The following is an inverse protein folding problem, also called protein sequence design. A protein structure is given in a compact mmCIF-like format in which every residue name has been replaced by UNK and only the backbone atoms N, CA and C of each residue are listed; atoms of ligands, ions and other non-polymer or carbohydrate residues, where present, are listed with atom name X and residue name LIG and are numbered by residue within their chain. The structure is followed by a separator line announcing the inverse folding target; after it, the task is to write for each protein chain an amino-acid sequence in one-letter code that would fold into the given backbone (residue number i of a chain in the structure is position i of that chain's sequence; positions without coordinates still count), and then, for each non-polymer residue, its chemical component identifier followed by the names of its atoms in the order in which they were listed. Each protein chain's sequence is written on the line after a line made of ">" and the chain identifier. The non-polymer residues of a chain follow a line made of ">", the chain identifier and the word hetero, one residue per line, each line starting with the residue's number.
data_IF_885334589873
#
_entry.id   IF_885334589873
#
_cell.length_a   1.000
_cell.length_b   1.000
_cell.length_c   1.000
_cell.angle_alpha   90.00
_cell.angle_beta   90.00
_cell.angle_gamma   90.00
#
_symmetry.space_group_name_H-M   'P 1'
#
loop_
_entity.id
_entity.type
_entity.pdbx_description
1 polymer ?
#
# COMPACT_ATOMS: atom_id res chain seq x y z
N UNK A 1 -6.62 -61.34 -3.44
CA UNK A 1 -6.64 -62.10 -3.61
C UNK A 1 -7.76 -62.77 -1.95
N UNK A 2 -9.08 -62.23 -1.99
CA UNK A 2 -9.47 -63.03 -0.92
C UNK A 2 -9.94 -64.65 -0.54
N UNK A 3 -9.76 -64.86 0.48
CA UNK A 3 -10.39 -66.28 0.48
C UNK A 3 -12.30 -66.10 1.00
N UNK A 4 -13.23 -66.93 0.37
CA UNK A 4 -14.16 -66.38 1.14
C UNK A 4 -14.49 -67.99 1.61
N UNK A 5 -14.85 -68.79 2.16
CA UNK A 5 -14.96 -69.84 2.46
C UNK A 5 -15.87 -70.20 3.78
N UNK A 6 -16.77 -71.39 3.94
CA UNK A 6 -17.82 -71.66 5.03
C UNK A 6 -18.30 -72.99 4.91
N UNK A 7 -19.47 -72.91 5.13
CA UNK A 7 -20.84 -73.89 5.28
C UNK A 7 -22.09 -73.22 5.20
N UNK A 8 -22.65 -73.24 4.05
CA UNK A 8 -24.03 -73.12 4.15
C UNK A 8 -25.03 -73.96 4.65
N UNK A 9 -25.88 -73.41 5.55
CA UNK A 9 -26.74 -74.10 5.94
C UNK A 9 -28.18 -73.85 5.80
N UNK A 10 -29.38 -73.87 6.45
CA UNK A 10 -30.77 -73.67 5.71
C UNK A 10 -31.06 -73.60 7.45
N UNK A 11 -32.56 -73.23 7.14
CA UNK A 11 -33.08 -72.62 8.84
C UNK A 11 -33.25 -73.51 9.88
N UNK A 12 -32.79 -74.61 9.28
CA UNK A 12 -32.58 -75.91 10.71
C UNK A 12 -31.17 -76.21 10.67
N UNK A 13 -30.32 -75.57 10.13
CA UNK A 13 -29.03 -76.54 10.34
C UNK A 13 -28.16 -77.00 9.74
N UNK A 14 -28.98 -77.80 8.71
CA UNK A 14 -28.45 -78.58 7.58
C UNK A 14 -28.06 -78.25 6.85
N UNK A 15 -26.84 -79.04 6.61
CA UNK A 15 -25.86 -78.54 4.77
C UNK A 15 -26.76 -78.34 4.03
N UNK A 16 -26.34 -77.53 3.22
CA UNK A 16 -27.13 -77.09 2.06
C UNK A 16 -26.26 -77.66 0.91
N UNK A 17 -26.81 -78.85 -0.25
CA UNK A 17 -25.73 -78.73 -1.23
C UNK A 17 -26.55 -78.39 -2.32
N UNK A 18 -25.46 -78.17 -3.26
CA UNK A 18 -26.30 -77.03 -4.77
C UNK A 18 -24.94 -76.40 -5.39
N UNK A 19 -24.96 -75.44 -6.07
CA UNK A 19 -24.02 -74.25 -6.44
C UNK A 19 -24.05 -73.10 -6.25
N UNK A 20 -23.06 -72.40 -5.61
CA UNK A 20 -23.17 -71.30 -5.52
C UNK A 20 -22.74 -70.59 -7.17
N UNK A 21 -23.46 -69.23 -7.40
CA UNK A 21 -23.22 -68.87 -8.32
C UNK A 21 -22.78 -67.28 -8.12
N UNK A 22 -21.82 -67.13 -8.63
CA UNK A 22 -21.00 -65.33 -8.26
C UNK A 22 -20.88 -64.91 -9.59
N UNK A 23 -21.74 -63.70 -10.15
CA UNK A 23 -21.37 -63.06 -11.19
C UNK A 23 -20.69 -61.94 -10.70
N UNK A 24 -20.03 -60.92 -11.70
CA UNK A 24 -19.44 -59.44 -11.40
C UNK A 24 -20.54 -58.45 -12.07
N UNK A 25 -20.67 -57.32 -11.10
CA UNK A 25 -21.23 -56.54 -11.74
C UNK A 25 -20.66 -55.45 -12.46
N UNK A 26 -19.21 -55.46 -12.68
CA UNK A 26 -18.36 -54.38 -13.15
C UNK A 26 -17.31 -54.54 -13.64
N UNK A 27 -16.63 -53.92 -14.53
CA UNK A 27 -15.31 -54.43 -14.74
C UNK A 27 -14.35 -53.78 -13.85
N UNK A 28 -13.01 -54.77 -13.56
CA UNK A 28 -11.84 -53.84 -12.93
C UNK A 28 -10.89 -54.46 -14.09
N UNK A 29 -9.68 -53.82 -12.95
CA UNK A 29 -8.28 -54.28 -13.53
C UNK A 29 -7.97 -55.65 -13.63
N UNK A 30 -8.79 -56.76 -12.64
CA UNK A 30 -8.10 -57.94 -12.86
C UNK A 30 -9.69 -58.61 -13.03
N UNK A 31 -11.20 -58.44 -13.12
CA UNK A 31 -12.30 -58.94 -13.15
C UNK A 31 -13.27 -58.10 -14.36
N UNK A 32 -13.66 -59.09 -15.34
CA UNK A 32 -14.11 -58.70 -16.37
C UNK A 32 -16.00 -58.81 -16.05
N UNK A 33 -16.87 -57.90 -15.93
CA UNK A 33 -18.45 -57.84 -16.27
C UNK A 33 -19.08 -58.88 -16.69
N UNK A 34 -20.24 -59.60 -15.85
CA UNK A 34 -20.99 -60.48 -16.37
C UNK A 34 -20.22 -61.79 -16.39
N UNK A 35 -18.48 -62.12 -16.09
CA UNK A 35 -18.13 -63.00 -15.73
C UNK A 35 -18.57 -63.84 -14.25
N UNK A 36 -18.84 -65.18 -14.33
CA UNK A 36 -19.86 -65.79 -13.79
C UNK A 36 -18.88 -67.01 -13.25
N UNK A 37 -18.57 -67.16 -11.71
CA UNK A 37 -18.07 -68.95 -11.45
C UNK A 37 -19.29 -69.11 -10.61
N UNK A 38 -18.76 -70.69 -11.01
CA UNK A 38 -20.19 -71.94 -10.15
C UNK A 38 -18.95 -72.71 -9.72
N UNK A 39 -19.76 -73.41 -8.25
CA UNK A 39 -18.88 -73.84 -7.22
C UNK A 39 -19.57 -74.20 -6.43
N UNK A 40 -19.76 -75.56 -6.97
CA UNK A 40 -20.45 -76.88 -5.75
C UNK A 40 -20.21 -76.99 -4.42
N UNK A 41 -21.10 -77.00 -3.78
CA UNK A 41 -21.10 -77.16 -2.64
C UNK A 41 -21.66 -79.06 -1.68
N UNK A 42 -20.47 -79.34 -1.01
CA UNK A 42 -20.29 -80.82 -0.49
C UNK A 42 -20.28 -80.76 1.25
N UNK A 43 -21.45 -80.94 1.15
CA UNK A 43 -21.91 -81.25 2.68
C UNK A 43 -22.16 -79.57 3.10
N UNK A 44 -22.45 -79.03 2.42
CA UNK A 44 -22.94 -77.48 2.66
C UNK A 44 -21.51 -76.94 2.67
N UNK A 45 -19.94 -77.28 2.53
CA UNK A 45 -18.88 -76.22 2.49
C UNK A 45 -18.70 -75.73 1.19
N UNK A 46 -18.19 -74.54 0.94
CA UNK A 46 -17.94 -74.12 0.06
C UNK A 46 -16.06 -73.57 0.33
N UNK A 47 -15.09 -73.02 -0.84
CA UNK A 47 -13.90 -72.14 -0.48
C UNK A 47 -13.86 -71.50 -1.49
N UNK A 48 -13.93 -70.12 -2.07
CA UNK A 48 -13.32 -69.55 -3.22
C UNK A 48 -12.34 -68.16 -2.89
N UNK A 49 -11.62 -68.20 -4.39
CA UNK A 49 -10.60 -67.17 -3.91
C UNK A 49 -11.21 -66.10 -4.99
N UNK A 50 -11.71 -64.90 -4.34
CA UNK A 50 -12.21 -63.93 -5.28
C UNK A 50 -11.23 -62.79 -5.44
N UNK A 51 -11.36 -62.22 -6.49
CA UNK A 51 -10.57 -61.12 -6.84
C UNK A 51 -11.65 -59.95 -6.36
N UNK A 52 -10.67 -58.60 -6.09
CA UNK A 52 -11.79 -57.19 -5.82
C UNK A 52 -12.67 -57.21 -7.05
N UNK A 53 -14.04 -57.03 -6.49
CA UNK A 53 -15.18 -56.90 -7.61
C UNK A 53 -16.01 -56.60 -6.36
N UNK A 54 -17.18 -56.46 -7.23
CA UNK A 54 -18.89 -56.06 -6.69
C UNK A 54 -18.85 -57.58 -7.09
N UNK A 55 -20.03 -58.73 -6.76
CA UNK A 55 -20.60 -60.08 -7.25
C UNK A 55 -21.80 -60.06 -6.27
N UNK A 56 -22.56 -60.27 -7.90
CA UNK A 56 -24.10 -60.84 -7.52
C UNK A 56 -24.35 -62.40 -7.20
N UNK A 57 -24.99 -62.78 -5.76
CA UNK A 57 -24.62 -64.09 -5.31
C UNK A 57 -26.19 -64.72 -5.63
N UNK A 58 -25.73 -66.10 -5.83
CA UNK A 58 -27.15 -66.68 -6.52
C UNK A 58 -26.85 -68.35 -5.75
N UNK A 59 -27.67 -69.03 -5.38
CA UNK A 59 -27.52 -70.30 -4.64
C UNK A 59 -28.44 -71.27 -5.87
N UNK A 60 -28.11 -71.92 -6.49
CA UNK A 60 -28.95 -72.87 -7.56
C UNK A 60 -28.67 -74.82 -6.24
N UNK A 61 -30.18 -75.06 -5.66
CA UNK A 61 -30.15 -76.36 -5.07
C UNK A 61 -31.05 -77.28 -6.43
N UNK A 62 -30.55 -78.67 -6.12
CA UNK A 62 -31.00 -79.45 -7.45
C UNK A 62 -32.65 -79.54 -7.12
N UNK A 63 -33.25 -79.56 -7.84
CA UNK A 63 -35.07 -79.88 -7.85
C UNK A 63 -35.26 -78.30 -7.18
N UNK A 64 -35.03 -77.03 -7.10
CA UNK A 64 -35.25 -75.64 -6.61
C UNK A 64 -34.49 -74.66 -7.27
N UNK A 65 -35.84 -73.49 -7.59
CA UNK A 65 -35.45 -72.27 -8.19
C UNK A 65 -34.11 -71.81 -8.01
N UNK A 66 -33.02 -70.86 -9.04
CA UNK A 66 -32.35 -70.21 -8.54
C UNK A 66 -32.60 -68.60 -7.22
N UNK A 67 -31.74 -68.99 -6.20
CA UNK A 67 -32.52 -68.15 -5.00
C UNK A 67 -31.30 -66.92 -5.10
N UNK A 68 -31.40 -65.60 -4.89
CA UNK A 68 -30.56 -64.39 -5.27
C UNK A 68 -30.31 -64.84 -3.66
N UNK A 69 -29.21 -64.61 -3.45
CA UNK A 69 -28.87 -64.18 -2.17
C UNK A 69 -28.77 -63.38 -1.43
N UNK A 70 -27.93 -61.85 -2.73
CA UNK A 70 -27.87 -60.71 -2.11
C UNK A 70 -26.24 -60.32 -3.32
N UNK A 71 -25.71 -59.26 -2.90
CA UNK A 71 -24.56 -58.91 -3.74
C UNK A 71 -23.73 -58.26 -2.25
N UNK A 72 -22.34 -59.08 -2.52
CA UNK A 72 -21.51 -58.87 -1.78
C UNK A 72 -20.18 -57.90 -2.42
N UNK A 73 -19.18 -57.41 -1.87
CA UNK A 73 -18.49 -56.12 -2.15
C UNK A 73 -17.27 -56.95 -1.43
N UNK A 74 -16.03 -57.18 -2.31
CA UNK A 74 -14.92 -57.54 -2.31
C UNK A 74 -13.97 -56.50 -2.76
N UNK A 75 -12.83 -55.82 -1.32
CA UNK A 75 -12.06 -54.92 -1.43
C UNK A 75 -10.94 -55.47 -1.48
N UNK A 76 -9.35 -54.53 -1.81
CA UNK A 76 -8.20 -55.27 -1.88
C UNK A 76 -7.86 -55.18 -0.59
N UNK A 77 -8.30 -54.93 0.31
CA UNK A 77 -7.71 -55.26 1.84
C UNK A 77 -9.20 -55.91 2.51
N UNK A 78 -10.04 -56.68 1.87
CA UNK A 78 -10.83 -57.56 2.38
C UNK A 78 -10.59 -58.75 3.06
N UNK A 79 -10.99 -58.71 4.46
CA UNK A 79 -9.86 -60.38 5.29
C UNK A 79 -10.39 -61.23 4.46
N UNK A 80 -10.21 -62.38 4.85
CA UNK A 80 -10.98 -63.77 4.46
C UNK A 80 -11.95 -63.96 5.70
N UNK A 81 -12.89 -64.50 5.03
CA UNK A 81 -14.12 -64.68 5.63
C UNK A 81 -15.46 -65.70 5.31
N UNK A 82 -16.62 -65.97 5.60
CA UNK A 82 -17.58 -66.37 5.10
C UNK A 82 -17.85 -65.25 3.92
N UNK A 83 -19.14 -66.22 3.38
CA UNK A 83 -20.47 -65.94 2.29
C UNK A 83 -21.14 -65.26 3.39
N UNK A 84 -21.71 -65.67 4.74
CA UNK A 84 -22.85 -65.17 5.31
C UNK A 84 -22.23 -63.73 5.87
N UNK A 85 -21.04 -63.22 6.77
CA UNK A 85 -20.76 -62.10 6.91
C UNK A 85 -20.56 -61.13 5.79
N UNK A 86 -20.25 -61.34 4.74
CA UNK A 86 -20.17 -60.51 3.79
C UNK A 86 -21.60 -60.37 3.53
N UNK A 87 -22.75 -60.68 3.08
CA UNK A 87 -24.21 -60.81 3.15
C UNK A 87 -24.99 -59.93 3.84
N UNK A 88 -24.24 -60.22 5.04
CA UNK A 88 -24.95 -59.56 6.05
C UNK A 88 -24.33 -57.75 6.65
N UNK A 89 -23.39 -57.58 6.49
CA UNK A 89 -23.14 -56.29 6.59
C UNK A 89 -22.01 -55.71 4.72
N UNK A 90 -22.43 -55.93 3.84
CA UNK A 90 -21.67 -55.00 2.03
C UNK A 90 -21.50 -53.72 2.80
N UNK A 91 -19.87 -53.70 2.83
CA UNK A 91 -19.19 -52.76 3.45
C UNK A 91 -18.96 -52.10 2.31
N UNK A 92 -20.20 -51.11 1.97
CA UNK A 92 -20.41 -50.20 0.95
C UNK A 92 -19.48 -48.76 1.80
N UNK A 93 -18.42 -48.33 0.87
CA UNK A 93 -17.18 -47.39 0.75
C UNK A 93 -18.07 -45.81 1.00
N UNK A 94 -18.82 -46.01 1.39
CA UNK A 94 -19.35 -44.60 2.07
C UNK A 94 -19.51 -44.62 4.02
N UNK A 95 -18.85 -45.49 4.73
CA UNK A 95 -19.40 -45.55 5.92
C UNK A 95 -18.18 -44.50 6.61
N UNK A 96 -18.42 -43.18 6.97
CA UNK A 96 -17.43 -42.72 7.76
C UNK A 96 -17.03 -43.88 9.21
N UNK A 97 -16.10 -44.01 9.04
CA UNK A 97 -15.19 -44.85 9.88
C UNK A 97 -14.75 -43.90 11.10
N UNK A 98 -14.95 -45.11 12.56
CA UNK A 98 -14.58 -44.38 13.73
C UNK A 98 -13.08 -43.30 13.80
N UNK A 99 -12.34 -44.16 12.78
CA UNK A 99 -11.05 -43.03 12.99
C UNK A 99 -11.30 -41.92 11.71
N UNK A 100 -11.81 -41.89 11.24
CA UNK A 100 -12.16 -40.60 10.19
C UNK A 100 -12.93 -39.65 11.23
N UNK A 101 -13.53 -40.26 11.92
CA UNK A 101 -14.68 -39.27 13.17
C UNK A 101 -13.94 -38.64 14.17
N UNK A 102 -12.64 -39.27 14.34
CA UNK A 102 -11.63 -39.13 15.28
C UNK A 102 -10.36 -38.14 14.74
N UNK A 103 -10.32 -38.30 13.50
CA UNK A 103 -9.23 -37.02 13.07
C UNK A 103 -9.91 -35.87 12.88
N UNK A 104 -11.17 -35.85 12.60
CA UNK A 104 -11.80 -34.97 12.37
C UNK A 104 -12.00 -33.98 13.74
N UNK A 105 -12.33 -34.79 14.76
CA UNK A 105 -12.77 -34.60 16.19
C UNK A 105 -10.86 -33.41 16.47
N UNK A 106 -10.11 -34.28 16.28
CA UNK A 106 -8.87 -33.84 16.46
C UNK A 106 -8.43 -32.49 15.92
N UNK A 107 -8.45 -32.29 14.29
CA UNK A 107 -8.48 -31.46 14.07
C UNK A 107 -9.34 -30.09 14.10
N UNK A 108 -10.61 -30.42 14.48
CA UNK A 108 -11.69 -29.35 14.90
C UNK A 108 -10.76 -28.56 16.33
N UNK A 109 -10.53 -29.80 17.28
CA UNK A 109 -9.84 -29.11 18.46
C UNK A 109 -8.52 -28.55 18.34
N UNK A 110 -7.41 -28.77 17.80
CA UNK A 110 -6.40 -28.54 16.88
C UNK A 110 -6.38 -27.12 16.32
N UNK A 111 -7.87 -26.85 15.61
CA UNK A 111 -8.36 -25.21 14.81
C UNK A 111 -8.95 -24.56 16.15
N UNK A 112 -9.89 -24.78 16.78
CA UNK A 112 -9.79 -24.49 18.38
C UNK A 112 -8.64 -23.67 18.98
N UNK A 113 -7.78 -24.58 19.47
CA UNK A 113 -6.77 -24.19 20.22
C UNK A 113 -5.67 -23.36 19.39
N UNK A 114 -5.83 -23.18 18.33
CA UNK A 114 -4.72 -22.19 17.41
C UNK A 114 -5.37 -20.80 17.46
N UNK A 115 -6.71 -20.98 17.06
CA UNK A 115 -7.50 -19.77 17.29
C UNK A 115 -7.78 -19.48 19.05
N UNK A 116 -7.34 -19.87 19.91
CA UNK A 116 -7.91 -19.29 21.47
C UNK A 116 -6.36 -19.01 21.72
N UNK A 117 -5.59 -19.48 21.20
CA UNK A 117 -3.66 -19.16 21.06
C UNK A 117 -3.40 -18.13 20.36
N UNK A 118 -4.16 -17.42 19.73
CA UNK A 118 -3.33 -16.59 18.56
C UNK A 118 -3.06 -15.14 19.77
N UNK A 119 -1.97 -14.97 20.00
CA UNK A 119 -1.41 -13.81 20.47
C UNK A 119 -1.72 -12.19 19.85
N UNK A 120 -3.08 -11.75 19.91
CA UNK A 120 -3.06 -10.43 18.96
C UNK A 120 -2.73 -9.53 19.92
N UNK A 121 -1.79 -9.36 20.79
CA UNK A 121 -1.00 -8.36 21.69
C UNK A 121 0.13 -7.49 20.59
N UNK A 122 0.40 -8.11 19.47
CA UNK A 122 1.65 -8.04 18.82
C UNK A 122 0.72 -7.72 17.35
N UNK A 123 -0.44 -7.68 17.33
CA UNK A 123 -0.61 -7.05 16.14
C UNK A 123 -1.46 -5.28 16.43
N UNK A 124 -1.12 -4.85 15.42
CA UNK A 124 -1.53 -3.82 14.74
C UNK A 124 -3.30 -3.82 14.62
N UNK A 125 -4.07 -2.85 15.29
CA UNK A 125 -5.53 -2.49 14.73
C UNK A 125 -6.02 -1.73 14.54
N UNK A 126 -6.61 -1.50 13.45
CA UNK A 126 -7.31 -0.29 12.64
C UNK A 126 -7.28 0.89 14.21
N UNK A 127 -7.01 2.44 13.72
CA UNK A 127 -6.98 3.07 14.68
C UNK A 127 -5.65 3.19 15.76
N UNK A 128 -4.79 2.02 15.70
CA UNK A 128 -3.23 1.62 16.47
C UNK A 128 -2.67 2.96 16.20
N UNK A 129 -2.02 3.70 17.05
CA UNK A 129 -1.38 4.79 16.78
C UNK A 129 -1.85 5.48 15.08
N UNK A 130 -3.22 6.08 15.09
CA UNK A 130 -3.93 6.15 14.07
C UNK A 130 -3.51 6.02 12.59
N UNK A 131 -3.22 4.77 12.56
CA UNK A 131 -3.02 4.11 11.48
C UNK A 131 -4.62 3.21 10.93
N UNK A 132 -4.78 3.33 9.43
CA UNK A 132 -5.51 2.98 8.40
C UNK A 132 -7.13 3.52 9.57
N UNK A 133 -6.87 4.79 10.11
CA UNK A 133 -8.11 5.39 10.23
C UNK A 133 -7.90 6.97 9.98
N UNK A 134 -8.79 7.97 10.18
CA UNK A 134 -8.37 9.26 10.42
C UNK A 134 -7.89 9.38 11.71
N UNK A 135 -6.66 10.15 11.77
CA UNK A 135 -6.16 10.68 12.76
C UNK A 135 -7.06 11.09 13.90
N UNK A 136 -6.14 11.08 15.01
CA UNK A 136 -7.07 11.95 15.74
C UNK A 136 -6.13 13.63 16.46
N UNK A 137 -7.28 14.79 16.83
CA UNK A 137 -7.15 15.49 17.10
C UNK A 137 -5.94 15.78 18.34
N UNK A 138 -5.36 16.02 18.51
CA UNK A 138 -4.64 16.59 20.16
C UNK A 138 -3.91 17.76 20.21
N UNK A 139 -4.68 17.95 21.36
CA UNK A 139 -4.60 19.37 22.23
C UNK A 139 -2.63 20.15 21.98
N UNK A 140 -1.77 18.57 21.98
CA UNK A 140 -0.62 19.17 22.65
C UNK A 140 0.08 17.79 21.85
N UNK A 141 0.89 18.27 20.49
CA UNK A 141 1.14 17.34 19.66
C UNK A 141 3.04 16.46 20.49
N UNK A 142 3.00 17.30 21.73
CA UNK A 142 4.43 17.09 22.17
C UNK A 142 4.15 16.55 23.69
N UNK A 143 2.94 16.48 24.00
CA UNK A 143 2.10 16.16 25.28
C UNK A 143 3.02 14.67 25.40
N UNK A 144 3.40 14.35 26.90
CA UNK A 144 4.39 13.01 27.18
C UNK A 144 3.25 11.82 27.59
N UNK A 145 1.95 12.22 27.86
CA UNK A 145 0.84 11.71 27.31
C UNK A 145 0.21 10.37 26.11
N UNK A 146 1.04 11.03 24.76
CA UNK A 146 0.77 10.74 23.48
C UNK A 146 2.10 9.97 23.43
N UNK A 147 1.61 8.62 22.99
CA UNK A 147 2.77 7.60 22.48
C UNK A 147 2.62 7.56 20.65
N UNK A 148 3.73 7.41 20.53
CA UNK A 148 4.31 7.05 18.73
C UNK A 148 3.13 6.78 18.21
N UNK A 149 3.14 7.54 17.26
CA UNK A 149 1.91 7.76 16.14
C UNK A 149 1.65 8.52 15.19
N UNK A 150 0.83 8.54 14.37
CA UNK A 150 0.28 9.54 13.33
C UNK A 150 -1.12 10.32 14.05
N UNK A 151 -1.43 11.97 14.37
CA UNK A 151 -2.33 13.00 14.93
C UNK A 151 -2.59 13.83 14.33
N UNK A 152 -3.64 14.83 14.15
CA UNK A 152 -3.43 16.16 13.51
C UNK A 152 -3.47 17.16 14.94
N UNK A 153 -3.21 18.22 14.39
CA UNK A 153 -3.49 19.29 15.77
C UNK A 153 -4.23 20.35 14.42
N UNK A 154 -5.01 21.17 15.59
CA UNK A 154 -5.63 22.72 15.49
C UNK A 154 -5.75 23.12 15.18
N UNK A 155 -6.34 24.77 15.68
CA UNK A 155 -6.23 26.31 16.31
C UNK A 155 -6.23 25.97 17.49
N UNK A 156 -6.74 25.14 17.96
CA UNK A 156 -6.78 25.19 19.55
C UNK A 156 -5.16 24.39 20.17
N UNK A 157 -5.03 23.74 19.20
CA UNK A 157 -3.27 22.84 19.65
C UNK A 157 -2.77 24.10 20.12
N UNK A 158 -1.95 23.53 21.61
CA UNK A 158 -0.65 24.44 21.44
C UNK A 158 0.45 23.47 21.40
N UNK A 159 1.69 23.84 21.23
CA UNK A 159 3.20 24.08 20.83
C UNK A 159 3.04 23.23 19.67
N UNK A 160 2.31 23.55 18.75
CA UNK A 160 2.20 23.76 16.98
C UNK A 160 3.16 24.66 16.64
N UNK A 161 3.45 24.00 15.28
CA UNK A 161 4.64 24.76 14.65
C UNK A 161 3.99 26.78 14.02
N UNK A 162 5.24 27.45 14.21
CA UNK A 162 4.73 29.07 14.41
C UNK A 162 3.75 29.21 13.26
N UNK A 163 2.36 29.68 13.04
CA UNK A 163 1.84 30.31 12.21
C UNK A 163 1.20 29.03 11.15
N UNK A 164 1.11 27.85 12.05
CA UNK A 164 0.59 26.81 11.18
C UNK A 164 -1.27 26.91 12.43
N UNK A 165 -2.36 26.54 11.47
CA UNK A 165 -3.57 26.59 12.08
C UNK A 165 -3.96 25.44 12.35
N UNK A 166 -3.47 24.62 11.40
CA UNK A 166 -4.11 22.85 11.32
C UNK A 166 -3.04 22.17 10.31
N UNK A 167 -2.80 20.75 10.73
CA UNK A 167 -2.28 20.24 10.37
C UNK A 167 -1.79 18.32 11.01
N UNK A 168 -0.93 17.73 10.18
CA UNK A 168 -0.67 16.30 10.24
C UNK A 168 0.35 16.14 11.36
N UNK A 169 0.20 15.33 12.59
CA UNK A 169 1.35 15.10 12.69
C UNK A 169 2.11 13.48 12.66
N UNK A 170 3.27 13.30 12.88
CA UNK A 170 4.10 11.79 13.18
C UNK A 170 5.30 12.43 13.88
N UNK A 171 4.66 11.34 15.22
CA UNK A 171 5.48 11.90 16.38
C UNK A 171 6.11 10.80 16.10
N UNK A 172 7.42 10.41 17.27
CA UNK A 172 8.30 9.37 17.26
C UNK A 172 8.74 9.91 18.80
N UNK A 173 8.46 9.02 19.95
CA UNK A 173 8.88 8.99 20.86
C UNK A 173 10.06 8.09 21.69
N UNK A 174 11.24 8.42 22.30
CA UNK A 174 11.94 7.69 22.58
C UNK A 174 11.37 7.18 24.44
N UNK A 175 10.82 8.00 24.84
CA UNK A 175 9.99 8.20 25.99
C UNK A 175 8.89 8.75 25.95
N UNK A 176 8.49 8.56 27.62
CA UNK A 176 7.22 9.94 28.09
C UNK A 176 7.77 11.13 27.61
N UNK A 177 8.73 11.56 27.91
CA UNK A 177 9.60 13.39 27.91
C UNK A 177 10.16 13.21 27.16
N UNK A 178 10.74 12.36 25.74
CA UNK A 178 11.58 12.46 24.35
C UNK A 178 10.88 12.07 23.57
N UNK A 179 10.26 13.84 22.92
CA UNK A 179 10.07 12.54 21.06
C UNK A 179 10.44 13.66 20.24
N UNK A 180 10.04 13.44 19.25
CA UNK A 180 9.94 14.28 18.03
C UNK A 180 8.74 14.39 17.79
N UNK A 181 8.49 15.34 16.60
CA UNK A 181 7.66 15.45 16.02
C UNK A 181 8.41 15.89 14.26
N UNK A 182 7.61 15.28 13.18
CA UNK A 182 7.12 15.55 11.95
C UNK A 182 5.90 16.44 11.79
N UNK A 183 5.88 17.62 11.26
CA UNK A 183 4.35 18.18 11.29
C UNK A 183 4.62 19.09 9.70
N UNK A 184 3.47 18.49 9.37
CA UNK A 184 2.86 18.80 7.67
C UNK A 184 1.96 19.87 8.18
N UNK A 185 1.64 21.09 7.16
CA UNK A 185 0.78 22.41 7.65
C UNK A 185 -0.16 21.79 6.74
N UNK A 186 -1.55 22.07 7.16
CA UNK A 186 -2.76 21.95 6.54
C UNK A 186 -2.37 23.32 5.05
N UNK A 187 -3.12 22.50 3.85
CA UNK A 187 -2.91 23.45 3.12
C UNK A 187 -2.17 24.54 2.61
N UNK A 188 -0.49 24.40 3.13
CA UNK A 188 0.39 25.17 2.89
C UNK A 188 1.49 24.01 2.29
N UNK A 189 2.79 24.42 1.87
CA UNK A 189 3.81 23.92 1.17
C UNK A 189 4.82 23.98 2.58
N UNK A 190 4.86 24.13 4.01
CA UNK A 190 5.46 24.11 4.93
C UNK A 190 5.94 22.48 5.41
N UNK A 191 6.48 22.22 6.06
CA UNK A 191 6.69 21.20 7.08
C UNK A 191 7.77 21.28 7.64
N UNK A 192 7.35 20.87 8.68
CA UNK A 192 8.61 21.31 10.54
C UNK A 192 9.09 20.60 10.73
N UNK A 193 10.08 20.19 11.70
CA UNK A 193 10.59 19.21 12.06
C UNK A 193 10.76 19.64 13.72
N UNK A 194 9.66 19.41 15.00
CA UNK A 194 9.87 19.77 15.89
C UNK A 194 10.11 19.12 17.12
N UNK A 195 10.92 19.87 18.26
CA UNK A 195 11.39 18.80 19.35
C UNK A 195 11.28 19.99 20.74
N UNK A 196 11.36 19.60 22.23
CA UNK A 196 11.27 19.81 23.07
C UNK A 196 12.91 19.64 23.01
N UNK A 197 13.60 21.06 23.47
CA UNK A 197 15.00 21.55 23.70
C UNK A 197 14.87 21.15 25.56
N UNK A 198 16.00 19.82 25.62
CA UNK A 198 16.38 19.22 26.58
C UNK A 198 16.71 20.26 27.73
N UNK A 199 17.58 21.27 27.51
CA UNK A 199 18.36 22.16 28.23
C UNK A 199 17.53 23.69 29.03
N UNK A 200 16.52 23.94 27.75
CA UNK A 200 15.83 25.10 28.01
C UNK A 200 14.09 24.65 28.14
N UNK A 201 13.96 23.59 28.09
CA UNK A 201 12.34 23.28 27.93
C UNK A 201 11.59 23.90 26.43
N UNK A 202 12.11 24.64 26.13
CA UNK A 202 12.06 25.17 24.75
C UNK A 202 11.16 24.55 23.56
N UNK A 203 10.31 24.49 23.38
CA UNK A 203 9.70 24.11 21.87
C UNK A 203 10.31 24.94 21.02
N UNK A 204 10.73 23.51 19.72
CA UNK A 204 11.45 24.36 18.24
C UNK A 204 10.91 24.00 17.28
N UNK A 205 10.65 24.25 16.21
CA UNK A 205 10.16 24.02 14.93
C UNK A 205 11.55 24.30 13.97
N UNK A 206 11.97 23.62 13.37
CA UNK A 206 12.95 23.87 12.45
C UNK A 206 12.16 23.55 10.95
N UNK A 207 11.96 24.52 9.93
CA UNK A 207 11.06 24.50 8.61
C UNK A 207 12.04 23.61 7.54
N UNK A 208 11.37 22.48 7.57
CA UNK A 208 11.91 21.67 5.92
C UNK A 208 12.25 22.80 4.75
N UNK A 209 13.17 22.38 4.62
CA UNK A 209 13.57 22.97 3.13
C UNK A 209 13.25 22.22 2.19
N UNK A 210 12.69 22.77 1.05
CA UNK A 210 11.69 21.73 0.40
C UNK A 210 11.90 22.68 -1.31
N UNK A 211 11.38 21.76 -2.23
CA UNK A 211 11.36 22.60 -3.89
C UNK A 211 10.55 23.69 -3.32
N UNK A 212 9.14 23.87 -2.89
CA UNK A 212 8.20 24.34 -3.01
C UNK A 212 8.35 26.11 -2.56
N UNK A 213 9.47 25.80 -1.07
CA UNK A 213 9.57 27.16 -0.39
C UNK A 213 11.17 27.55 -0.85
N UNK A 214 11.37 27.25 -1.71
CA UNK A 214 12.90 27.30 -2.24
C UNK A 214 13.22 27.54 -3.56
N UNK A 215 14.25 28.08 -3.87
CA UNK A 215 15.34 28.05 -5.65
C UNK A 215 16.49 27.99 -5.54
N UNK A 216 16.77 27.40 -6.92
CA UNK A 216 18.11 27.30 -7.09
C UNK A 216 18.21 28.95 -8.06
N UNK A 217 19.28 29.88 -7.43
CA UNK A 217 19.57 30.83 -8.36
C UNK A 217 20.21 30.83 -9.49
N UNK A 218 20.54 32.04 -10.27
CA UNK A 218 21.16 32.00 -11.69
C UNK A 218 22.96 31.61 -11.68
N UNK A 219 22.66 31.45 -10.36
CA UNK A 219 24.47 31.42 -9.86
C UNK A 219 24.66 30.09 -9.01
N UNK A 220 23.31 29.44 -9.34
CA UNK A 220 23.58 27.86 -8.81
C UNK A 220 23.70 27.28 -7.00
N UNK A 221 23.23 28.72 -6.03
CA UNK A 221 23.30 28.61 -4.62
C UNK A 221 21.46 28.37 -4.57
N UNK A 222 21.51 27.93 -3.47
CA UNK A 222 20.23 27.48 -2.43
C UNK A 222 19.68 28.84 -1.95
N UNK A 223 18.57 29.14 -2.09
CA UNK A 223 17.74 30.47 -1.13
C UNK A 223 16.35 29.92 -1.25
N UNK A 224 16.17 30.72 0.13
CA UNK A 224 14.91 30.69 0.98
C UNK A 224 13.64 31.33 -0.23
N UNK A 225 12.76 30.83 -1.04
CA UNK A 225 12.48 31.56 -2.35
C UNK A 225 11.27 31.22 -2.81
N UNK A 226 10.39 32.37 -2.27
CA UNK A 226 8.34 31.60 -2.83
C UNK A 226 8.17 32.74 -2.10
N UNK A 227 7.17 33.57 -2.79
CA UNK A 227 7.14 33.61 -4.11
C UNK A 227 7.96 33.95 -4.84
N UNK A 228 8.25 33.36 -6.62
CA UNK A 228 9.46 33.91 -7.65
C UNK A 228 9.05 34.10 -8.39
N UNK A 229 9.95 34.92 -9.47
CA UNK A 229 10.08 35.25 -11.09
C UNK A 229 11.33 35.49 -11.25
N UNK A 230 11.91 34.70 -12.87
CA UNK A 230 12.56 34.65 -12.80
C UNK A 230 12.28 35.77 -14.58
N UNK A 231 12.68 36.75 -14.27
CA UNK A 231 13.06 37.61 -15.44
C UNK A 231 14.15 37.45 -16.75
N UNK A 232 14.26 37.02 -17.84
CA UNK A 232 14.65 37.53 -19.20
C UNK A 232 14.08 38.69 -19.98
N UNK A 233 15.40 38.42 -20.88
CA UNK A 233 15.79 39.59 -21.42
C UNK A 233 14.70 39.45 -23.44
N UNK A 234 13.90 38.19 -23.51
CA UNK A 234 12.99 37.63 -24.19
C UNK A 234 11.70 36.58 -23.78
N UNK A 235 10.74 36.34 -24.70
CA UNK A 235 9.64 35.01 -24.17
C UNK A 235 10.75 34.07 -25.15
N UNK A 236 11.58 33.90 -25.94
CA UNK A 236 12.22 32.73 -26.01
C UNK A 236 12.98 31.84 -24.75
N UNK A 237 12.39 31.61 -23.67
CA UNK A 237 12.66 30.64 -22.60
C UNK A 237 12.51 29.16 -22.59
N UNK A 238 13.63 28.51 -22.13
CA UNK A 238 13.59 27.29 -21.95
C UNK A 238 12.11 26.56 -20.83
N UNK A 239 11.63 26.03 -21.11
CA UNK A 239 10.53 25.93 -20.18
C UNK A 239 11.77 25.28 -18.28
N UNK A 240 11.17 25.37 -17.43
CA UNK A 240 11.78 25.24 -16.14
C UNK A 240 10.36 24.78 -14.82
N UNK A 241 11.12 23.34 -14.58
CA UNK A 241 10.10 22.31 -13.81
C UNK A 241 10.09 22.92 -12.51
N UNK A 242 8.65 23.11 -12.20
CA UNK A 242 7.76 24.34 -11.44
C UNK A 242 7.41 25.32 -11.41
N UNK A 243 7.66 26.14 -12.81
CA UNK A 243 6.90 27.49 -13.38
C UNK A 243 6.75 27.89 -14.27
N UNK A 244 5.86 28.39 -14.27
CA UNK A 244 4.95 29.06 -15.49
C UNK A 244 5.54 30.15 -16.49
N UNK A 245 5.54 29.97 -18.04
CA UNK A 245 6.36 31.10 -18.49
C UNK A 245 4.97 32.16 -18.37
N UNK A 246 5.67 33.59 -18.59
CA UNK A 246 3.86 34.71 -18.03
C UNK A 246 5.09 35.72 -18.73
N UNK A 247 5.14 35.99 -20.19
CA UNK A 247 5.49 37.15 -20.69
C UNK A 247 6.68 36.95 -21.13
N UNK A 248 7.75 37.49 -21.09
CA UNK A 248 9.04 37.22 -20.83
C UNK A 248 10.18 37.05 -19.68
N UNK A 249 8.99 35.95 -18.61
CA UNK A 249 9.54 35.23 -17.17
C UNK A 249 8.78 34.68 -16.99
N UNK A 250 9.24 33.77 -15.67
CA UNK A 250 9.18 32.47 -15.43
C UNK A 250 8.75 32.55 -13.91
N UNK A 251 7.36 32.49 -13.40
CA UNK A 251 6.87 32.16 -12.30
C UNK A 251 6.18 31.18 -11.33
N UNK A 252 6.70 30.72 -10.36
CA UNK A 252 6.22 29.83 -9.76
C UNK A 252 4.89 29.34 -8.96
N UNK A 253 3.89 28.69 -8.70
CA UNK A 253 3.32 28.31 -8.03
C UNK A 253 2.47 29.03 -7.14
N UNK A 254 3.78 29.82 -6.48
CA UNK A 254 3.53 30.95 -5.61
C UNK A 254 2.65 32.15 -5.91
N UNK A 255 3.44 32.36 -7.08
CA UNK A 255 3.74 33.49 -7.88
C UNK A 255 2.25 33.70 -8.84
N UNK A 256 1.03 33.30 -9.04
CA UNK A 256 0.40 32.70 -10.00
C UNK A 256 -0.69 33.87 -10.28
N UNK A 257 -1.28 34.48 -10.86
CA UNK A 257 -1.38 35.91 -11.47
C UNK A 257 -0.56 37.08 -11.45
N UNK A 258 1.15 36.71 -11.63
CA UNK A 258 2.12 37.75 -11.74
C UNK A 258 2.19 37.72 -13.40
N UNK A 259 2.18 38.92 -14.17
CA UNK A 259 2.44 39.37 -15.42
C UNK A 259 3.51 39.74 -15.53
N UNK A 260 4.47 39.37 -16.88
CA UNK A 260 6.09 39.99 -16.70
C UNK A 260 6.14 40.47 -18.62
N UNK A 261 6.25 41.77 -18.42
CA UNK A 261 6.31 42.47 -19.90
C UNK A 261 7.79 43.31 -19.63
N UNK A 262 8.62 42.53 -21.32
CA UNK A 262 9.37 43.92 -21.88
C UNK A 262 8.74 45.12 -22.22
N UNK A 263 9.32 46.09 -21.92
CA UNK A 263 8.31 47.53 -22.62
C UNK A 263 9.33 48.24 -23.29
N UNK A 264 10.88 47.85 -23.58
CA UNK A 264 11.30 48.59 -24.06
C UNK A 264 12.94 47.43 -24.01
N UNK A 265 13.95 48.08 -24.60
CA UNK A 265 15.39 47.22 -24.91
C UNK A 265 15.58 47.69 -23.00
N UNK A 266 16.20 46.69 -22.23
CA UNK A 266 16.49 46.47 -21.06
C UNK A 266 15.63 47.03 -19.72
N UNK A 267 14.05 47.45 -20.41
CA UNK A 267 13.58 47.99 -19.16
C UNK A 267 11.97 46.92 -19.17
N UNK A 268 11.90 45.94 -17.93
CA UNK A 268 10.74 45.42 -18.00
C UNK A 268 9.49 45.84 -16.86
N UNK A 269 8.50 45.42 -16.43
CA UNK A 269 7.49 45.75 -15.44
C UNK A 269 7.22 44.09 -15.26
N UNK A 270 6.99 44.04 -13.99
CA UNK A 270 6.26 42.64 -13.39
C UNK A 270 5.35 43.38 -12.27
N UNK A 271 3.54 43.25 -12.78
CA UNK A 271 2.14 43.06 -12.19
C UNK A 271 1.98 41.94 -12.03
N UNK A 272 1.28 42.09 -10.90
CA UNK A 272 -0.24 41.60 -10.31
C UNK A 272 0.84 41.18 -8.78
N UNK A 273 1.38 41.73 -8.22
CA UNK A 273 2.35 41.25 -6.97
C UNK A 273 1.81 42.64 -5.89
N UNK A 274 2.23 42.70 -5.01
CA UNK A 274 2.30 43.62 -3.48
C UNK A 274 3.85 44.70 -3.47
N UNK A 275 4.42 44.11 -4.57
CA UNK A 275 5.80 44.66 -5.00
C UNK A 275 6.97 43.80 -4.44
N UNK A 276 8.26 44.02 -4.14
CA UNK A 276 9.14 42.77 -3.50
C UNK A 276 8.78 42.59 -2.17
N UNK A 277 9.35 41.23 -2.07
CA UNK A 277 9.73 40.23 -0.72
C UNK A 277 10.15 41.43 0.76
N UNK A 278 9.16 41.51 1.63
CA UNK A 278 9.86 42.40 3.00
C UNK A 278 11.15 41.64 3.52
N UNK A 279 11.28 40.64 3.48
CA UNK A 279 12.35 39.77 4.21
C UNK A 279 13.00 39.13 3.45
N UNK A 280 14.85 39.22 3.87
CA UNK A 280 15.49 38.02 3.17
C UNK A 280 15.87 39.19 2.07
N UNK A 281 16.36 38.01 0.67
CA UNK A 281 16.72 38.48 -0.53
C UNK A 281 15.27 38.96 -1.14
N UNK A 282 15.28 39.87 -2.31
CA UNK A 282 14.64 40.23 -3.29
C UNK A 282 14.55 40.31 -4.80
N UNK A 283 15.80 40.65 -4.55
CA UNK A 283 16.69 40.96 -6.21
C UNK A 283 17.97 40.00 -6.21
N UNK A 284 18.28 39.39 -6.82
CA UNK A 284 19.57 38.58 -7.87
C UNK A 284 19.96 38.72 -8.92
N UNK A 285 20.78 39.29 -9.18
CA UNK A 285 21.55 39.99 -10.51
C UNK A 285 22.58 38.27 -11.08
N UNK A 286 22.30 38.52 -12.16
CA UNK A 286 24.00 37.01 -13.14
C UNK A 286 25.16 37.79 -12.40
N UNK A 287 25.77 36.87 -12.05
CA UNK A 287 27.54 36.92 -12.16
C UNK A 287 27.99 36.06 -13.02
N UNK A 288 29.05 36.89 -13.36
CA UNK A 288 30.45 35.58 -14.36
C UNK A 288 31.30 34.81 -12.68
N UNK A 289 32.36 34.04 -13.13
CA UNK A 289 33.21 33.36 -12.07
C UNK A 289 34.16 33.90 -11.53
N UNK A 290 34.02 35.38 -11.86
CA UNK A 290 34.88 35.93 -11.08
C UNK A 290 33.89 37.18 -10.27
N UNK A 291 32.77 36.92 -9.66
CA UNK A 291 31.77 37.77 -9.52
C UNK A 291 31.43 38.92 -9.76
N UNK A 292 31.51 39.49 -11.43
CA UNK A 292 31.28 40.24 -11.90
C UNK A 292 29.49 40.12 -11.99
N UNK A 293 28.92 41.51 -11.70
CA UNK A 293 27.57 41.54 -12.54
C UNK A 293 27.82 42.05 -14.04
N UNK A 294 26.76 40.85 -14.88
CA UNK A 294 26.51 41.42 -16.22
C UNK A 294 26.30 42.35 -17.00
N UNK A 295 25.20 43.00 -16.12
CA UNK A 295 25.03 44.18 -16.15
C UNK A 295 24.54 45.47 -15.01
N UNK A 296 23.93 46.55 -15.12
CA UNK A 296 23.89 47.04 -14.26
C UNK A 296 22.38 47.59 -14.27
N UNK A 297 21.64 47.31 -12.75
CA UNK A 297 20.77 47.25 -12.47
C UNK A 297 19.69 48.57 -11.91
N UNK A 298 18.66 48.86 -12.10
CA UNK A 298 17.90 49.93 -11.56
C UNK A 298 16.70 49.31 -11.31
N UNK A 299 16.16 49.28 -10.29
CA UNK A 299 14.82 48.89 -10.00
C UNK A 299 14.19 49.43 -8.70
N UNK A 300 13.25 49.48 -8.75
CA UNK A 300 11.60 50.79 -8.09
C UNK A 300 10.24 49.50 -8.15
N UNK A 301 9.70 50.35 -7.29
CA UNK A 301 8.27 49.30 -6.93
C UNK A 301 7.61 50.38 -6.85
N UNK A 302 6.74 50.77 -7.90
CA UNK A 302 5.39 52.04 -7.52
C UNK A 302 4.07 51.13 -7.42
N UNK A 303 3.41 51.17 -6.57
CA UNK A 303 2.03 50.33 -6.19
C UNK A 303 1.70 49.27 -7.04
N UNK A 304 2.48 48.64 -6.01
CA UNK A 304 2.76 46.80 -6.89
C UNK A 304 3.19 46.45 -7.88
N UNK A 305 3.26 47.79 -8.82
CA UNK A 305 4.42 47.27 -10.13
C UNK A 305 5.60 47.29 -10.59
N UNK A 306 6.65 46.34 -10.10
CA UNK A 306 7.79 45.92 -10.31
C UNK A 306 8.59 46.59 -11.57
N UNK A 307 9.56 47.74 -11.26
CA UNK A 307 10.20 48.82 -12.61
C UNK A 307 11.63 47.42 -12.58
N UNK A 308 12.30 46.85 -13.61
CA UNK A 308 13.93 46.62 -13.82
C UNK A 308 13.79 47.25 -15.09
N UNK A 309 15.38 48.04 -14.71
CA UNK A 309 15.53 48.07 -16.13
C UNK A 309 17.51 47.98 -15.86
N UNK A 310 17.80 47.56 -17.10
CA UNK A 310 19.32 47.14 -16.81
C UNK A 310 19.70 48.08 -18.09
N UNK A 311 21.41 48.21 -17.98
CA UNK A 311 22.53 48.82 -18.31
C UNK A 311 23.56 48.24 -18.56
N UNK A 312 24.21 48.88 -19.52
CA UNK A 312 25.87 48.49 -19.59
C UNK A 312 26.42 49.03 -19.04
N UNK A 313 27.53 48.75 -17.86
CA UNK A 313 28.09 48.98 -17.09
C UNK A 313 29.56 50.04 -17.47
N UNK A 314 28.84 51.30 -16.97
CA UNK A 314 30.00 52.10 -17.20
C UNK A 314 30.87 52.43 -15.90
N UNK A 315 31.97 52.58 -16.29
CA UNK A 315 32.58 53.44 -14.65
C UNK A 315 33.07 54.54 -14.77
N UNK A 316 32.52 55.41 -13.71
CA UNK A 316 32.60 57.05 -13.81
C UNK A 316 33.78 57.12 -12.94
N UNK A 317 34.46 57.89 -13.61
CA UNK A 317 36.15 58.08 -12.90
C UNK A 317 35.95 59.17 -12.11
N UNK A 318 34.59 60.30 -12.26
CA UNK A 318 34.16 61.46 -11.00
C UNK A 318 33.64 60.74 -9.97
N UNK A 319 32.61 59.72 -9.92
CA UNK A 319 32.27 59.26 -8.84
C UNK A 319 32.86 57.68 -8.17
N UNK A 320 34.45 57.39 -8.57
CA UNK A 320 34.39 56.35 -8.67
C UNK A 320 33.98 55.30 -8.28
N UNK A 321 32.86 54.80 -9.25
CA UNK A 321 31.45 53.89 -9.16
C UNK A 321 30.89 53.55 -10.59
N UNK A 322 30.64 52.23 -10.44
CA UNK A 322 29.95 51.75 -11.79
C UNK A 322 28.28 52.49 -11.73
N UNK A 323 28.58 53.24 -13.04
CA UNK A 323 27.21 53.93 -13.07
C UNK A 323 26.18 53.21 -14.40
N UNK A 324 25.40 53.52 -14.35
CA UNK A 324 24.04 53.22 -15.66
C UNK A 324 25.25 53.47 -16.77
N UNK A 325 25.30 52.84 -18.03
CA UNK A 325 25.94 53.14 -19.59
C UNK A 325 24.38 53.01 -20.43
N UNK A 326 24.64 52.42 -21.61
CA UNK A 326 23.49 52.38 -22.29
C UNK A 326 22.50 51.09 -22.14
N UNK A 327 20.84 51.35 -22.10
CA UNK A 327 19.89 50.22 -21.70
C UNK A 327 20.54 48.65 -22.78
N UNK A 328 20.79 47.78 -22.02
CA UNK A 328 21.23 46.36 -22.36
C UNK A 328 19.89 45.09 -21.92
N UNK A 329 19.50 44.35 -23.11
CA UNK A 329 18.41 43.23 -22.77
C UNK A 329 19.19 42.16 -21.60
N UNK A 330 18.77 41.52 -20.63
CA UNK A 330 19.35 40.79 -19.93
C UNK A 330 19.84 39.43 -21.24
N UNK A 331 21.01 39.12 -20.94
CA UNK A 331 21.81 38.24 -21.73
C UNK A 331 20.86 36.86 -21.82
N UNK A 332 20.74 35.97 -23.22
CA UNK A 332 20.58 35.07 -23.45
C UNK A 332 21.22 33.96 -22.26
N UNK A 333 20.11 33.12 -21.70
CA UNK A 333 20.29 31.75 -21.06
C UNK A 333 20.90 32.39 -19.33
N UNK A 334 20.76 33.67 -19.07
CA UNK A 334 20.48 34.14 -18.21
C UNK A 334 19.51 34.59 -17.55
N UNK A 335 18.86 35.54 -16.72
CA UNK A 335 17.79 35.98 -15.58
C UNK A 335 17.72 36.38 -14.62
N UNK A 336 17.33 37.35 -14.23
CA UNK A 336 16.98 38.03 -12.79
C UNK A 336 16.63 37.13 -11.78
N UNK A 337 16.68 37.02 -10.79
CA UNK A 337 15.79 36.29 -10.04
C UNK A 337 15.05 37.65 -9.00
N UNK A 338 13.64 37.09 -8.97
CA UNK A 338 12.85 38.42 -8.38
C UNK A 338 11.63 37.70 -6.99
N UNK A 339 11.94 37.73 -5.88
CA UNK A 339 11.45 37.34 -4.70
C UNK A 339 10.24 38.63 -4.35
N UNK A 340 8.79 38.08 -4.70
CA UNK A 340 7.74 38.95 -4.68
C UNK A 340 6.79 38.70 -3.08
N UNK A 341 6.47 40.20 -2.81
CA UNK A 341 5.29 40.27 -1.77
C UNK A 341 3.91 39.85 -2.60
N UNK A 342 3.33 38.26 -2.33
CA UNK A 342 2.00 38.89 -3.21
C UNK A 342 0.59 38.91 -2.20
N UNK A 343 -0.58 39.46 -2.51
CA UNK A 343 -1.51 39.46 -2.02
C UNK A 343 -1.95 37.70 -1.32
N UNK A 344 -2.64 38.05 -0.22
CA UNK A 344 -3.14 36.97 0.56
C UNK A 344 -4.35 36.78 -0.44
N UNK A 345 -4.20 35.65 -0.73
CA UNK A 345 -5.38 34.72 -1.46
C UNK A 345 -6.35 34.52 -0.07
N UNK A 346 -7.62 35.09 -0.20
CA UNK A 346 -9.16 35.40 0.86
C UNK A 346 -8.55 33.92 1.12
N UNK A 347 -8.65 33.27 2.90
CA UNK A 347 -8.87 32.16 3.48
C UNK A 347 -10.13 31.99 2.90
N UNK A 348 -10.78 30.90 2.09
CA UNK A 348 -12.01 30.38 2.57
C UNK A 348 -12.51 29.97 4.40
N UNK A 349 -12.67 30.79 4.87
CA UNK A 349 -12.89 30.73 6.58
C UNK A 349 -14.43 30.19 6.67
N UNK A 350 -14.91 29.48 5.41
CA UNK A 350 -16.06 28.94 5.17
C UNK A 350 -16.47 27.69 4.43
N UNK A 351 -16.12 26.88 5.51
CA UNK A 351 -16.46 25.26 5.46
C UNK A 351 -15.83 24.29 6.38
#
# INVERSE_FOLDING_TARGET
>A
MTIISGTLRDALGNPINGALLLRAKRTTSNVIQDTCIRIETVNGKYSLNLQPCEYDVVLAVDGYNKNQLGTIQILADTPNGSLNDLLINPKTGEQVTPEILQQMIEYRDQTKHYAETVDLSTVVKIGDGGLLSTTKTVPDPLSTDLYTGFYRYNRESINTPVNATMGYIMKISWNASDSVVMAFTYNSDKAYFGFKDKSTGVIKYEEFITTANSTVDSNGFYKKSSPIVRLFGSENINPAEGFTQSGCGLVNHLATGVTVKRVDVGHYEVHGSLGFAREGWYITLPEDANGNKKFFAEYSCNDGVITVKTYTRKFSTKLCEIVAGDPIDITDGRWIDLRLEMPTTPNDDNV
#
